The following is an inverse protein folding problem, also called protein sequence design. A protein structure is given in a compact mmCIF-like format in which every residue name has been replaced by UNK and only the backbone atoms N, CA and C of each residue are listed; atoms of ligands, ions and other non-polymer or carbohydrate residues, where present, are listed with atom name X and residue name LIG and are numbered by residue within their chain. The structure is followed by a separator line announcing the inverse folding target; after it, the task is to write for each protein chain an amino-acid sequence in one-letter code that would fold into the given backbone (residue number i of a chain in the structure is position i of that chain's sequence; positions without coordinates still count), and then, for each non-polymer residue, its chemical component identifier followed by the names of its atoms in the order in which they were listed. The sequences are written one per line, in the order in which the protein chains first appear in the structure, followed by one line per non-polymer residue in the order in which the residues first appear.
data_IF_269238715004
#
_entry.id   IF_269238715004
#
_cell.length_a   1.000
_cell.length_b   1.000
_cell.length_c   1.000
_cell.angle_alpha   90.00
_cell.angle_beta   90.00
_cell.angle_gamma   90.00
#
_symmetry.space_group_name_H-M   'P 1'
#
loop_
_entity.id
_entity.type
_entity.pdbx_description
1 polymer ?
#
# COMPACT_ATOMS: atom_id res chain seq x y z
N UNK A 1 -1.16 9.73 19.48
CA UNK A 1 -1.23 9.94 17.56
C UNK A 1 -2.39 8.29 17.49
N UNK A 2 -1.36 7.08 17.24
CA UNK A 2 -2.15 5.93 16.80
C UNK A 2 -3.30 5.67 17.76
N UNK A 3 -3.14 4.98 19.12
CA UNK A 3 -4.17 4.90 19.80
C UNK A 3 -5.74 5.79 19.78
N UNK A 4 -5.19 7.14 19.19
CA UNK A 4 -6.65 7.80 19.30
C UNK A 4 -7.63 7.58 17.85
N UNK A 5 -6.94 6.73 16.57
CA UNK A 5 -7.66 6.58 15.76
C UNK A 5 -8.73 5.57 15.86
N UNK A 6 -8.33 4.70 17.41
CA UNK A 6 -9.45 3.40 17.20
C UNK A 6 -10.63 4.06 17.91
N UNK A 7 -11.70 3.40 16.88
CA UNK A 7 -12.84 3.53 17.46
C UNK A 7 -13.51 1.89 18.02
N UNK A 8 -13.28 1.55 17.30
CA UNK A 8 -13.40 -0.87 18.27
C UNK A 8 -12.11 -1.26 18.05
N UNK A 9 -12.00 -1.84 19.51
CA UNK A 9 -10.46 -2.37 19.63
C UNK A 9 -11.85 -3.88 20.10
N UNK A 10 -10.73 -4.94 20.24
CA UNK A 10 -11.06 -6.45 20.39
C UNK A 10 -11.26 -6.44 21.73
N UNK A 11 -11.78 -7.64 22.66
CA UNK A 11 -12.16 -8.02 23.97
C UNK A 11 -10.97 -8.50 24.30
N UNK A 12 -10.27 -7.52 24.91
CA UNK A 12 -8.94 -7.86 25.79
C UNK A 12 -8.68 -8.90 26.82
N UNK A 13 -9.98 -9.27 27.42
CA UNK A 13 -10.12 -10.34 28.52
C UNK A 13 -9.74 -11.40 28.06
N UNK A 14 -10.01 -11.75 26.40
CA UNK A 14 -9.42 -13.42 25.69
C UNK A 14 -8.00 -12.61 25.46
N UNK A 15 -6.51 -13.60 26.07
CA UNK A 15 -5.99 -13.98 25.34
C UNK A 15 -4.92 -13.35 24.62
N UNK A 16 -5.60 -14.51 23.49
CA UNK A 16 -5.27 -14.37 22.24
C UNK A 16 -5.90 -13.08 21.02
N UNK A 17 -6.51 -12.50 22.14
CA UNK A 17 -7.51 -10.88 21.75
C UNK A 17 -5.78 -10.15 21.83
N UNK A 18 -5.51 -10.15 23.25
CA UNK A 18 -4.55 -9.06 23.22
C UNK A 18 -2.67 -9.51 22.51
N UNK A 19 -2.53 -11.10 22.23
CA UNK A 19 -1.54 -11.29 21.31
C UNK A 19 -1.79 -10.43 20.19
N UNK A 20 -2.72 -11.09 19.15
CA UNK A 20 -3.07 -10.38 18.00
C UNK A 20 -3.61 -9.11 17.97
N UNK A 21 -3.97 -8.12 19.13
CA UNK A 21 -3.58 -6.71 19.35
C UNK A 21 -2.40 -6.34 18.85
N UNK A 22 -2.12 -7.16 19.95
CA UNK A 22 -0.35 -6.22 19.97
C UNK A 22 0.54 -6.27 18.16
N UNK A 23 0.20 -7.23 17.54
CA UNK A 23 0.88 -7.37 16.47
C UNK A 23 -0.05 -6.37 15.20
N UNK A 24 -1.13 -5.92 15.46
CA UNK A 24 -2.05 -5.10 14.84
C UNK A 24 -1.30 -3.53 15.14
N UNK A 25 -1.50 -3.04 16.33
CA UNK A 25 -1.32 -2.24 17.06
C UNK A 25 0.55 -1.75 16.28
N UNK A 26 1.23 -2.70 16.50
CA UNK A 26 2.77 -2.16 15.93
C UNK A 26 2.93 -1.93 14.36
N UNK A 27 2.02 -2.81 13.79
CA UNK A 27 1.82 -2.60 12.25
C UNK A 27 1.19 -1.42 12.19
N UNK A 28 0.13 -0.54 13.09
CA UNK A 28 -0.54 0.58 12.87
C UNK A 28 0.44 1.67 13.35
N UNK A 29 1.17 1.13 14.32
CA UNK A 29 1.95 2.63 14.99
C UNK A 29 3.47 2.84 13.73
N UNK A 30 3.86 1.76 12.86
CA UNK A 30 4.52 2.26 12.05
C UNK A 30 3.90 2.81 10.71
N UNK A 31 3.10 2.64 10.43
CA UNK A 31 2.04 2.94 9.50
C UNK A 31 2.18 4.25 9.44
N UNK A 32 1.70 4.45 11.12
CA UNK A 32 1.09 6.16 11.41
C UNK A 32 2.14 6.75 11.36
N UNK A 33 3.67 6.60 11.75
CA UNK A 33 4.52 7.05 11.65
C UNK A 33 4.85 7.19 10.68
N UNK A 34 5.47 6.60 9.66
CA UNK A 34 5.06 6.70 8.44
C UNK A 34 4.79 8.21 7.49
N UNK A 35 3.16 7.65 7.54
CA UNK A 35 2.42 9.09 7.09
C UNK A 35 2.83 10.18 7.86
N UNK A 36 2.83 10.47 9.10
CA UNK A 36 3.69 11.87 9.88
C UNK A 36 4.97 12.10 9.34
N UNK A 37 5.69 11.28 8.64
CA UNK A 37 7.10 11.55 8.77
C UNK A 37 7.12 11.66 7.07
N UNK A 38 5.89 11.27 6.15
CA UNK A 38 5.54 12.00 5.07
C UNK A 38 4.68 13.31 4.82
N UNK A 39 4.24 13.86 6.30
CA UNK A 39 3.52 15.22 6.49
C UNK A 39 1.79 14.82 5.94
N UNK A 40 1.40 14.05 5.80
CA UNK A 40 0.05 13.64 5.31
C UNK A 40 -0.86 14.12 6.92
N UNK A 41 -1.86 13.84 6.32
CA UNK A 41 -2.90 14.47 7.36
C UNK A 41 -3.57 13.06 8.25
N UNK A 42 -3.18 13.19 9.43
CA UNK A 42 -3.68 11.87 10.41
C UNK A 42 -4.71 12.60 11.27
N UNK A 43 -5.95 12.87 11.16
CA UNK A 43 -6.83 13.60 12.27
C UNK A 43 -7.70 12.38 12.50
N UNK A 44 -7.79 11.85 13.87
CA UNK A 44 -8.69 11.37 14.16
C UNK A 44 -10.28 11.72 13.94
N UNK A 45 -10.95 10.68 13.26
CA UNK A 45 -12.30 10.55 13.17
C UNK A 45 -13.25 11.07 13.95
N UNK A 46 -12.52 9.99 15.03
CA UNK A 46 -13.25 9.86 16.51
C UNK A 46 -13.67 11.42 17.12
N UNK A 47 -12.18 12.23 17.50
CA UNK A 47 -12.22 12.93 18.62
C UNK A 47 -11.67 14.83 17.71
N UNK A 48 -11.62 14.79 16.07
CA UNK A 48 -10.38 15.83 16.02
C UNK A 48 -10.91 16.41 14.59
N UNK A 49 -11.42 15.48 13.31
CA UNK A 49 -12.36 15.81 12.32
C UNK A 49 -13.25 14.34 11.68
N UNK A 50 -14.26 14.43 12.46
CA UNK A 50 -15.90 13.81 12.39
C UNK A 50 -15.89 13.41 10.39
N UNK A 51 -15.52 14.56 9.91
CA UNK A 51 -16.17 14.66 8.29
C UNK A 51 -15.23 13.85 7.57
N UNK A 52 -14.22 14.34 7.84
CA UNK A 52 -12.63 14.01 7.15
C UNK A 52 -11.31 13.09 7.69
N UNK A 53 -11.59 12.80 8.85
CA UNK A 53 -10.34 11.83 9.64
C UNK A 53 -10.65 10.30 9.36
N UNK A 54 -10.01 9.87 10.22
CA UNK A 54 -9.44 8.76 9.46
C UNK A 54 -9.86 7.72 11.27
N UNK A 55 -10.10 6.45 11.39
CA UNK A 55 -10.15 5.98 12.42
C UNK A 55 -10.88 4.17 12.02
N UNK A 56 -10.41 3.24 12.84
CA UNK A 56 -9.75 1.94 13.07
C UNK A 56 -10.83 1.08 13.39
N UNK A 57 -11.49 0.18 13.42
CA UNK A 57 -12.39 -1.41 13.68
C UNK A 57 -11.73 -2.24 13.45
N UNK A 58 -11.45 -2.48 14.78
CA UNK A 58 -10.41 -4.32 14.80
C UNK A 58 -11.21 -5.00 16.15
N UNK A 59 -11.77 -6.15 14.51
CA UNK A 59 -13.00 -7.15 14.98
C UNK A 59 -12.75 -8.63 14.83
N UNK A 60 -13.09 -9.17 15.52
CA UNK A 60 -13.45 -10.77 15.30
C UNK A 60 -14.47 -11.36 15.12
N UNK A 61 -14.93 -12.45 14.58
CA UNK A 61 -15.95 -12.81 14.33
C UNK A 61 -16.53 -13.57 14.93
N UNK A 62 -17.35 -13.31 15.73
CA UNK A 62 -18.00 -14.02 17.00
C UNK A 62 -18.95 -14.85 16.75
N UNK A 63 -19.05 -16.50 16.61
CA UNK A 63 -19.76 -17.18 16.57
C UNK A 63 -20.97 -17.38 15.63
N UNK A 64 -21.94 -16.52 16.08
CA UNK A 64 -23.51 -16.29 15.03
C UNK A 64 -23.07 -15.03 14.08
N UNK A 65 -21.92 -14.35 13.83
CA UNK A 65 -21.95 -13.57 13.20
C UNK A 65 -21.40 -13.52 11.85
N UNK A 66 -21.76 -13.10 10.81
CA UNK A 66 -20.88 -13.18 9.45
C UNK A 66 -19.41 -12.54 9.66
N UNK A 67 -18.53 -13.41 9.02
CA UNK A 67 -17.22 -12.92 8.63
C UNK A 67 -16.74 -11.73 8.95
N UNK A 68 -15.99 -10.72 9.45
CA UNK A 68 -15.42 -10.06 9.49
C UNK A 68 -14.91 -9.43 8.24
N UNK A 69 -15.60 -8.79 7.24
CA UNK A 69 -14.69 -7.94 6.03
C UNK A 69 -13.88 -6.91 6.45
N UNK A 70 -12.76 -7.44 5.77
CA UNK A 70 -11.47 -6.09 5.95
C UNK A 70 -11.91 -5.08 4.96
N UNK A 71 -11.58 -3.90 5.37
CA UNK A 71 -12.00 -2.76 3.96
C UNK A 71 -12.39 -1.35 4.37
N UNK A 72 -12.40 -0.44 3.56
CA UNK A 72 -12.27 0.82 4.06
C UNK A 72 -13.63 1.62 3.56
N UNK A 73 -14.59 2.25 4.55
CA UNK A 73 -15.82 2.69 3.94
C UNK A 73 -15.51 4.26 4.99
N UNK A 74 -15.62 5.35 3.81
CA UNK A 74 -15.67 6.79 4.38
C UNK A 74 -15.09 7.61 5.78
N UNK A 75 -13.57 6.78 5.42
CA UNK A 75 -12.79 7.21 7.17
C UNK A 75 -12.61 6.21 7.77
N UNK A 76 -13.29 5.18 7.76
CA UNK A 76 -13.36 3.93 8.49
C UNK A 76 -12.85 2.71 7.88
N UNK A 77 -11.65 2.31 8.66
CA UNK A 77 -10.70 0.96 7.95
C UNK A 77 -11.40 0.25 9.30
N UNK A 78 -11.63 -0.77 8.64
CA UNK A 78 -12.01 -2.55 9.87
C UNK A 78 -11.09 -3.26 9.08
N UNK A 79 -10.84 -4.20 9.97
CA UNK A 79 -9.42 -5.17 9.86
C UNK A 79 -10.17 -6.45 10.21
N UNK A 80 -10.09 -7.63 10.10
CA UNK A 80 -10.58 -9.13 11.25
C UNK A 80 -9.02 -9.07 11.98
N UNK A 81 -9.38 -9.09 13.13
CA UNK A 81 -7.92 -9.37 13.89
C UNK A 81 -7.20 -10.66 13.84
N UNK A 82 -7.93 -12.09 13.04
CA UNK A 82 -7.51 -13.09 12.78
C UNK A 82 -6.08 -12.99 11.86
N UNK A 83 -6.36 -11.75 11.15
CA UNK A 83 -5.29 -12.00 10.31
C UNK A 83 -3.95 -11.89 10.69
N UNK A 84 -3.83 -11.45 12.31
CA UNK A 84 -2.72 -11.52 13.01
C UNK A 84 -2.14 -12.54 13.23
N UNK A 85 -2.78 -13.99 13.27
CA UNK A 85 -2.70 -15.15 13.51
C UNK A 85 -1.53 -15.57 11.59
N UNK A 86 -0.31 -16.09 11.98
CA UNK A 86 0.36 -16.25 10.45
C UNK A 86 -0.15 -17.35 10.49
N UNK A 87 -1.11 -18.14 10.89
CA UNK A 87 -1.56 -19.60 10.03
C UNK A 87 -2.81 -19.25 8.92
N UNK A 88 -3.41 -18.68 9.81
CA UNK A 88 -4.62 -18.01 8.93
C UNK A 88 -4.29 -16.98 7.77
N UNK A 89 -3.44 -15.38 8.15
CA UNK A 89 -2.44 -15.22 6.62
C UNK A 89 -2.18 -15.99 5.77
N UNK A 90 -1.47 -17.03 6.02
CA UNK A 90 -0.49 -18.01 5.48
C UNK A 90 -1.25 -19.14 4.34
N UNK A 91 -2.72 -19.43 4.95
CA UNK A 91 -3.66 -19.97 4.08
C UNK A 91 -4.45 -19.00 3.30
N UNK A 92 -5.06 -17.72 3.59
CA UNK A 92 -5.55 -16.70 2.79
C UNK A 92 -4.44 -16.11 1.82
N UNK A 93 -3.49 -16.08 1.88
CA UNK A 93 -2.34 -15.58 1.08
C UNK A 93 -2.60 -17.06 -0.22
N UNK A 94 -2.11 -18.13 0.13
CA UNK A 94 -2.56 -19.12 -1.04
C UNK A 94 -3.58 -19.23 -1.34
N UNK A 95 -4.76 -19.18 -0.96
CA UNK A 95 -6.45 -19.18 -1.68
C UNK A 95 -6.39 -18.24 -2.26
N UNK A 96 -5.97 -16.81 -2.04
CA UNK A 96 -5.79 -15.45 -2.36
C UNK A 96 -5.06 -15.57 -3.98
N UNK A 97 -4.17 -16.26 -4.24
CA UNK A 97 -2.94 -16.54 -5.13
C UNK A 97 -2.16 -15.12 -4.78
N UNK A 98 -1.90 -14.69 -3.30
CA UNK A 98 -1.17 -13.96 -3.05
C UNK A 98 0.41 -14.01 -2.75
N UNK A 99 1.09 -13.03 -3.32
CA UNK A 99 3.03 -13.67 -3.49
C UNK A 99 2.70 -13.02 -1.94
N UNK A 100 2.55 -12.04 -1.47
CA UNK A 100 2.77 -11.37 -0.43
C UNK A 100 2.08 -11.00 0.34
N UNK A 101 1.57 -11.42 2.03
CA UNK A 101 0.28 -10.84 3.03
C UNK A 101 1.12 -10.35 4.00
N UNK A 102 0.89 -8.83 4.70
CA UNK A 102 1.80 -8.92 5.96
C UNK A 102 0.54 -7.61 6.17
N UNK A 103 0.48 -7.77 7.56
CA UNK A 103 -0.59 -6.88 8.60
C UNK A 103 -0.34 -5.60 8.17
N UNK A 104 1.01 -5.20 8.19
CA UNK A 104 1.46 -3.94 7.25
C UNK A 104 1.02 -3.49 5.90
N UNK A 105 1.56 -4.74 5.10
CA UNK A 105 0.49 -4.27 3.75
C UNK A 105 -0.66 -3.95 3.31
N UNK A 106 -1.61 -4.89 4.59
CA UNK A 106 -2.84 -4.78 4.35
C UNK A 106 -3.50 -3.57 4.49
N UNK A 107 -2.24 -2.43 5.88
CA UNK A 107 -3.30 -1.30 6.47
C UNK A 107 -2.72 -0.34 5.57
N UNK A 108 -1.64 -0.47 4.76
CA UNK A 108 -0.81 0.17 3.96
C UNK A 108 -1.78 0.34 2.47
N UNK A 109 -3.03 -0.84 2.47
CA UNK A 109 -3.85 -1.07 0.93
C UNK A 109 -4.77 -0.26 1.78
N UNK A 110 -5.58 -0.40 2.64
CA UNK A 110 -6.92 0.74 2.88
C UNK A 110 -6.82 1.78 3.75
N UNK A 111 -5.55 2.14 4.11
CA UNK A 111 -5.36 3.40 4.23
C UNK A 111 -5.24 4.40 2.86
N UNK A 112 -4.90 3.88 2.09
CA UNK A 112 -4.64 4.09 0.26
C UNK A 112 -6.22 4.38 0.20
N UNK A 113 -6.76 3.62 0.34
CA UNK A 113 -8.46 3.74 -0.23
C UNK A 113 -9.09 5.35 0.47
N UNK A 114 -8.76 5.73 1.82
CA UNK A 114 -9.06 7.01 2.69
C UNK A 114 -8.14 7.83 2.04
N UNK A 115 -6.51 7.93 1.52
CA UNK A 115 -6.09 8.75 1.16
C UNK A 115 -6.88 9.09 -0.75
N UNK A 116 -7.34 8.25 -1.29
CA UNK A 116 -8.33 8.35 -2.73
C UNK A 116 -9.29 9.55 -2.18
N UNK A 117 -9.95 9.15 -1.20
CA UNK A 117 -11.53 10.07 -0.90
C UNK A 117 -10.45 11.24 -0.48
N UNK A 118 -9.42 11.30 0.45
CA UNK A 118 -9.10 12.64 0.91
C UNK A 118 -8.30 13.50 0.18
N UNK A 119 -7.78 12.94 -1.00
CA UNK A 119 -6.48 13.74 -1.45
C UNK A 119 -7.02 13.59 -3.32
N UNK A 120 -7.87 12.96 -3.83
CA UNK A 120 -8.40 12.40 -5.19
C UNK A 120 -9.36 13.16 -5.75
N UNK A 121 -10.92 12.57 -4.81
CA UNK A 121 -12.15 12.11 -5.43
C UNK A 121 -13.01 13.50 -6.29
N UNK A 122 -12.66 15.14 -5.06
CA UNK A 122 -12.96 16.06 -5.02
C UNK A 122 -12.21 17.36 -5.19
N UNK A 123 -11.03 16.55 -6.47
CA UNK A 123 -9.58 17.36 -6.40
C UNK A 123 -9.71 17.14 -7.95
N UNK A 124 -8.76 18.56 -8.16
CA UNK A 124 -8.57 18.51 -9.97
C UNK A 124 -7.38 17.15 -10.27
N UNK A 125 -6.92 16.46 -9.52
CA UNK A 125 -6.39 14.89 -9.76
C UNK A 125 -7.06 14.16 -10.17
N UNK A 126 -8.81 14.19 -9.80
CA UNK A 126 -9.50 13.17 -10.32
C UNK A 126 -9.24 12.38 -11.77
N UNK A 127 -9.37 13.85 -12.39
CA UNK A 127 -9.66 13.46 -14.01
C UNK A 127 -7.93 12.55 -14.53
N UNK A 128 -6.91 13.15 -14.05
CA UNK A 128 -5.59 12.77 -14.56
C UNK A 128 -5.26 11.04 -14.02
N UNK A 129 -6.01 11.07 -12.20
CA UNK A 129 -6.28 9.54 -11.73
C UNK A 129 -7.01 8.73 -12.70
N UNK A 130 -8.17 8.98 -13.47
CA UNK A 130 -9.33 8.30 -14.39
C UNK A 130 -8.23 7.83 -15.70
N UNK A 131 -7.21 8.54 -16.01
CA UNK A 131 -6.55 8.50 -17.33
C UNK A 131 -5.45 7.32 -16.84
N UNK A 132 -5.26 7.48 -15.73
CA UNK A 132 -3.60 6.49 -15.29
C UNK A 132 -4.00 5.21 -14.72
N UNK A 133 -5.21 5.17 -14.01
CA UNK A 133 -6.05 3.91 -13.37
C UNK A 133 -6.96 3.37 -14.06
N UNK A 134 -7.90 3.90 -14.83
CA UNK A 134 -9.05 3.93 -15.39
C UNK A 134 -10.27 4.58 -14.42
N UNK A 135 -11.56 4.14 -15.10
CA UNK A 135 -12.79 5.13 -14.16
C UNK A 135 -12.70 4.15 -13.32
N UNK A 136 -12.93 4.61 -12.02
CA UNK A 136 -13.23 4.01 -10.79
C UNK A 136 -14.80 4.04 -10.39
N UNK A 137 -15.84 4.64 -11.19
CA UNK A 137 -17.21 4.44 -11.50
C UNK A 137 -17.96 2.85 -11.70
N UNK A 138 -16.66 1.74 -12.58
CA UNK A 138 -17.02 0.84 -12.84
C UNK A 138 -18.09 0.37 -11.55
N UNK A 139 -18.84 -0.72 -11.68
CA UNK A 139 -19.33 -1.57 -10.90
C UNK A 139 -18.43 -2.72 -10.30
N UNK A 140 -17.81 -2.18 -8.92
CA UNK A 140 -16.95 -3.12 -8.00
C UNK A 140 -17.30 -4.51 -8.10
N UNK A 141 -18.32 -4.96 -7.47
CA UNK A 141 -18.98 -6.19 -7.46
C UNK A 141 -18.96 -6.49 -8.59
N UNK A 142 -19.27 -6.42 -10.11
CA UNK A 142 -18.68 -7.09 -11.41
C UNK A 142 -17.65 -6.90 -11.63
N UNK A 143 -17.09 -6.10 -11.56
CA UNK A 143 -15.31 -6.57 -11.59
C UNK A 143 -14.72 -7.29 -10.65
N UNK A 144 -15.05 -7.51 -9.63
CA UNK A 144 -14.88 -8.71 -8.55
C UNK A 144 -15.30 -10.15 -9.35
N UNK A 145 -16.35 -9.96 -9.31
CA UNK A 145 -17.12 -11.32 -10.07
C UNK A 145 -16.74 -11.51 -11.25
N UNK A 146 -16.31 -10.74 -12.40
CA UNK A 146 -15.50 -11.25 -13.32
C UNK A 146 -14.23 -12.05 -13.13
N UNK A 147 -13.61 -11.03 -12.28
CA UNK A 147 -11.75 -11.23 -11.95
C UNK A 147 -11.77 -12.95 -11.39
N UNK A 148 -13.20 -13.18 -10.68
CA UNK A 148 -13.55 -14.47 -9.87
C UNK A 148 -13.47 -15.36 -11.01
N UNK A 149 -14.47 -15.41 -11.70
CA UNK A 149 -14.09 -16.07 -13.09
C UNK A 149 -14.13 -16.17 -13.95
N UNK A 150 -13.13 -15.07 -14.75
CA UNK A 150 -12.19 -15.08 -15.46
C UNK A 150 -10.24 -15.27 -15.32
N UNK A 151 -9.90 -14.66 -14.27
CA UNK A 151 -8.53 -14.27 -13.41
C UNK A 151 -8.58 -12.84 -14.12
N UNK A 152 -7.26 -12.69 -13.59
CA UNK A 152 -6.91 -11.37 -14.10
C UNK A 152 -6.50 -11.16 -15.69
N UNK A 153 -6.62 -10.30 -16.25
CA UNK A 153 -6.13 -10.06 -17.41
C UNK A 153 -4.32 -10.28 -18.25
N UNK A 154 -4.68 -11.40 -19.15
CA UNK A 154 -3.26 -12.08 -19.50
C UNK A 154 -2.00 -11.05 -19.48
N UNK A 155 -2.13 -9.69 -20.01
CA UNK A 155 -0.96 -8.59 -19.85
C UNK A 155 -1.08 -7.54 -18.43
N UNK A 156 -1.59 -8.53 -17.57
CA UNK A 156 -1.90 -7.34 -16.19
C UNK A 156 -0.56 -7.04 -15.69
N UNK A 157 0.54 -8.26 -15.97
CA UNK A 157 1.64 -7.93 -15.07
C UNK A 157 2.12 -6.51 -15.65
N UNK A 158 2.10 -6.32 -16.89
CA UNK A 158 2.55 -5.04 -17.93
C UNK A 158 2.22 -3.66 -17.35
N UNK A 159 0.79 -3.67 -16.48
CA UNK A 159 -0.15 -2.53 -16.30
C UNK A 159 0.13 -2.56 -14.69
N UNK A 160 -0.01 -3.14 -14.21
CA UNK A 160 -0.12 -3.20 -12.95
C UNK A 160 0.39 -3.51 -11.85
N UNK A 161 0.51 -3.42 -10.31
CA UNK A 161 1.79 -4.22 -9.22
C UNK A 161 1.61 -5.29 -8.78
N UNK A 162 0.18 -5.63 -9.28
CA UNK A 162 -0.21 -7.23 -8.92
C UNK A 162 -1.21 -7.77 -9.56
N UNK A 163 -1.73 -8.94 -9.74
CA UNK A 163 -2.95 -9.54 -10.23
C UNK A 163 -4.48 -8.62 -9.72
N UNK A 164 -4.10 -8.44 -8.21
CA UNK A 164 -5.70 -7.95 -7.36
C UNK A 164 -5.39 -6.62 -8.29
N UNK A 165 -4.68 -5.63 -8.35
CA UNK A 165 -4.77 -4.27 -8.58
C UNK A 165 -5.12 -4.09 -10.38
N UNK A 166 -5.55 -5.18 -10.82
CA UNK A 166 -6.19 -5.37 -12.18
C UNK A 166 -7.70 -5.25 -12.34
N UNK A 167 -8.13 -5.84 -10.98
CA UNK A 167 -10.25 -6.42 -10.71
C UNK A 167 -10.15 -4.80 -10.78
N UNK A 168 -9.70 -3.34 -10.19
CA UNK A 168 -10.48 -2.10 -10.39
C UNK A 168 -9.80 -1.39 -10.82
N UNK A 169 -9.85 -0.06 -11.46
CA UNK A 169 -9.20 0.97 -10.65
C UNK A 169 -8.80 1.68 -9.45
N UNK A 170 -9.89 0.94 -8.48
CA UNK A 170 -9.96 1.82 -6.62
C UNK A 170 -8.89 1.09 -6.17
N UNK A 171 -8.58 -0.43 -6.37
CA UNK A 171 -7.78 -1.41 -6.02
C UNK A 171 -6.59 -1.20 -6.67
N UNK A 172 -6.59 -0.81 -7.99
CA UNK A 172 -5.18 -0.30 -8.79
C UNK A 172 -4.15 0.67 -7.99
N UNK A 173 -5.21 1.59 -7.04
CA UNK A 173 -4.71 2.88 -6.25
C UNK A 173 -4.19 2.60 -5.30
N UNK A 174 -5.01 1.62 -4.58
CA UNK A 174 -4.80 1.36 -2.99
C UNK A 174 -3.56 0.47 -3.23
N UNK A 175 -3.25 -0.66 -4.19
CA UNK A 175 -2.20 -1.77 -4.23
C UNK A 175 -0.77 -0.49 -4.57
N UNK A 176 -1.20 0.41 -5.69
CA UNK A 176 0.13 1.10 -5.88
C UNK A 176 0.56 2.15 -5.00
N UNK A 177 -0.35 2.13 -4.01
CA UNK A 177 -0.24 3.46 -2.95
C UNK A 177 0.34 2.34 -1.80
N UNK A 178 0.15 1.56 -1.26
CA UNK A 178 1.08 0.81 -0.89
C UNK A 178 2.29 -0.16 -1.02
N UNK A 179 2.49 0.08 -2.34
CA UNK A 179 4.13 0.17 -2.98
C UNK A 179 4.99 1.31 -2.62
N UNK A 180 4.16 2.44 -3.40
CA UNK A 180 4.90 3.77 -2.81
C UNK A 180 5.41 3.78 -1.24
N UNK A 181 4.61 3.42 -0.17
CA UNK A 181 4.90 3.37 1.05
C UNK A 181 5.88 2.41 1.28
N UNK A 182 5.84 1.26 0.55
CA UNK A 182 6.83 0.03 0.92
C UNK A 182 8.46 0.87 0.38
N UNK A 183 8.20 1.29 -1.08
CA UNK A 183 9.54 1.96 -1.47
C UNK A 183 9.67 2.82 -0.36
N UNK A 184 9.21 4.32 -0.34
CA UNK A 184 9.50 4.99 0.76
C UNK A 184 10.39 5.14 1.95
N UNK A 185 9.81 3.62 2.88
CA UNK A 185 9.58 3.59 4.11
C UNK A 185 11.18 2.56 4.19
N UNK A 186 11.38 1.64 3.00
CA UNK A 186 12.38 0.85 3.16
C UNK A 186 13.46 1.39 2.28
N UNK A 187 13.93 2.43 1.48
CA UNK A 187 14.60 3.24 0.86
C UNK A 187 15.44 4.23 2.07
N UNK A 188 14.62 4.92 3.06
CA UNK A 188 14.82 5.41 4.12
C UNK A 188 15.72 4.23 5.31
N UNK A 189 15.25 3.49 5.31
CA UNK A 189 15.92 2.73 6.16
C UNK A 189 17.06 1.92 6.00
N UNK A 190 17.44 1.59 4.25
CA UNK A 190 18.33 1.12 3.40
C UNK A 190 19.42 2.15 3.98
N UNK A 191 19.09 3.74 3.29
CA UNK A 191 19.73 5.47 3.02
C UNK A 191 20.46 5.03 4.47
N UNK A 192 20.05 5.17 5.60
CA UNK A 192 20.57 4.99 7.21
C UNK A 192 21.20 4.25 7.77
N UNK A 193 21.36 2.70 6.70
CA UNK A 193 22.31 1.84 7.16
C UNK A 193 23.47 1.45 6.20
N UNK A 194 23.75 2.97 5.38
CA UNK A 194 24.62 3.19 4.24
C UNK A 194 24.58 2.30 3.29
N UNK A 195 23.58 1.42 3.07
CA UNK A 195 23.47 0.24 2.22
C UNK A 195 22.73 1.26 0.67
N UNK A 196 23.73 1.09 -0.79
CA UNK A 196 23.61 2.19 -1.65
C UNK A 196 23.22 0.77 -2.58
N UNK A 197 22.37 0.83 -3.57
CA UNK A 197 22.22 -0.24 -5.07
C UNK A 197 23.55 -0.17 -5.93
N UNK A 198 24.34 1.24 -5.71
CA UNK A 198 25.42 1.32 -6.73
C UNK A 198 26.04 0.21 -7.55
N UNK A 199 26.17 -1.09 -6.45
CA UNK A 199 27.41 -1.32 -6.81
C UNK A 199 27.15 -3.29 -7.27
N UNK A 200 25.97 -3.58 -7.84
CA UNK A 200 25.47 -4.57 -8.26
C UNK A 200 25.23 -4.32 -9.46
N UNK A 201 25.51 -5.62 -10.49
CA UNK A 201 25.72 -6.00 -11.73
C UNK A 201 23.79 -5.59 -12.39
N UNK A 202 23.75 -4.86 -13.10
CA UNK A 202 22.04 -4.99 -13.41
C UNK A 202 21.78 -5.82 -14.20
N UNK A 203 20.67 -6.79 -13.53
CA UNK A 203 19.95 -7.73 -14.28
C UNK A 203 19.04 -7.21 -15.18
N UNK A 204 18.78 -5.93 -14.90
CA UNK A 204 17.20 -5.14 -15.29
C UNK A 204 17.37 -3.95 -15.97
N UNK A 205 16.87 -3.45 -17.36
CA UNK A 205 17.05 -2.21 -17.40
C UNK A 205 16.70 -1.40 -16.93
N UNK A 206 17.52 0.18 -16.61
CA UNK A 206 17.56 0.98 -15.58
C UNK A 206 16.12 1.92 -16.26
N UNK A 207 15.07 2.50 -15.45
CA UNK A 207 14.27 3.53 -15.87
C UNK A 207 14.56 4.77 -16.15
N UNK A 208 14.52 5.21 -16.68
CA UNK A 208 14.85 6.91 -17.21
C UNK A 208 13.72 7.61 -16.92
N UNK A 209 13.79 9.38 -17.09
CA UNK A 209 13.21 9.93 -16.48
C UNK A 209 11.92 10.39 -17.71
N UNK A 210 12.04 9.65 -18.69
CA UNK A 210 10.97 9.93 -20.07
C UNK A 210 10.15 8.59 -19.26
N UNK A 211 10.29 7.72 -18.53
CA UNK A 211 9.58 6.53 -17.89
C UNK A 211 8.62 7.50 -16.63
N UNK A 212 8.98 8.62 -16.32
CA UNK A 212 8.06 8.93 -15.67
C UNK A 212 6.64 9.56 -15.78
N UNK A 213 5.54 9.99 -15.46
CA UNK A 213 4.60 10.42 -15.18
C UNK A 213 4.79 11.84 -15.58
N UNK A 214 5.40 12.58 -15.11
CA UNK A 214 6.02 14.03 -15.85
C UNK A 214 7.36 13.79 -15.60
N UNK A 215 8.29 13.78 -16.64
CA UNK A 215 9.76 14.09 -17.17
C UNK A 215 10.19 15.34 -16.79
N UNK A 216 9.37 16.42 -16.89
CA UNK A 216 9.67 17.92 -15.98
C UNK A 216 9.54 17.87 -15.11
N UNK A 217 9.00 17.34 -14.01
CA UNK A 217 9.03 17.75 -12.57
C UNK A 217 10.43 18.15 -12.42
N UNK A 218 10.26 18.79 -11.36
CA UNK A 218 11.70 19.28 -10.96
C UNK A 218 12.90 18.46 -10.31
N UNK A 219 12.18 17.74 -10.13
CA UNK A 219 12.80 16.34 -8.71
C UNK A 219 12.61 15.03 -9.79
N UNK A 220 12.38 15.29 -10.81
CA UNK A 220 12.71 13.78 -11.97
C UNK A 220 13.95 12.89 -11.91
N UNK A 221 15.29 13.49 -12.04
CA UNK A 221 16.37 12.89 -11.69
C UNK A 221 16.44 12.04 -10.41
N UNK A 222 16.09 12.76 -9.32
CA UNK A 222 15.98 11.66 -7.74
C UNK A 222 15.39 11.06 -7.41
N UNK A 223 14.17 11.02 -8.68
CA UNK A 223 12.67 10.10 -8.07
C UNK A 223 13.47 8.73 -9.15
N UNK A 224 13.95 9.09 -10.36
CA UNK A 224 14.55 7.65 -11.07
C UNK A 224 15.69 7.49 -10.05
N UNK A 225 16.48 7.94 -9.09
CA UNK A 225 17.62 7.52 -8.56
C UNK A 225 17.31 6.82 -7.56
N UNK A 226 16.63 7.23 -6.91
CA UNK A 226 15.59 6.27 -5.78
C UNK A 226 14.69 4.93 -6.28
N UNK A 227 14.14 5.07 -7.13
CA UNK A 227 13.54 3.97 -8.01
C UNK A 227 14.81 2.81 -8.23
N UNK A 228 15.66 2.91 -9.05
CA UNK A 228 16.73 2.36 -9.83
C UNK A 228 17.56 1.90 -8.19
N UNK A 229 17.61 2.83 -7.26
CA UNK A 229 17.85 2.05 -6.11
C UNK A 229 17.67 1.02 -5.54
N UNK A 230 15.97 1.30 -5.38
CA UNK A 230 15.51 0.27 -4.34
C UNK A 230 15.10 -1.22 -5.13
N UNK A 231 15.37 -1.09 -6.95
CA UNK A 231 15.23 -2.22 -7.88
C UNK A 231 16.58 -3.05 -7.21
N UNK A 232 17.58 -2.56 -7.86
CA UNK A 232 19.05 -3.06 -7.35
C UNK A 232 18.69 -3.68 -6.04
N UNK A 233 18.19 -2.87 -4.96
CA UNK A 233 18.04 -3.36 -3.86
C UNK A 233 17.34 -4.56 -3.90
N UNK A 234 16.13 -4.42 -4.36
CA UNK A 234 14.69 -5.73 -3.80
C UNK A 234 15.36 -6.84 -4.67
N UNK A 235 16.65 -6.40 -5.81
CA UNK A 235 17.02 -7.42 -6.94
C UNK A 235 18.23 -8.74 -5.66
N UNK A 236 18.66 -7.85 -4.71
CA UNK A 236 19.91 -8.39 -3.76
C UNK A 236 19.41 -9.02 -2.75
N UNK A 237 18.12 -8.72 -1.93
CA UNK A 237 17.81 -9.11 -0.89
C UNK A 237 16.48 -10.00 -1.05
N UNK A 238 15.77 -10.18 -2.55
CA UNK A 238 15.41 -11.85 -3.35
C UNK A 238 16.74 -12.35 -3.47
N UNK A 239 17.61 -12.72 -4.26
CA UNK A 239 19.04 -12.98 -4.22
C UNK A 239 19.48 -14.07 -2.44
N UNK A 240 19.33 -13.09 -1.60
CA UNK A 240 19.78 -13.68 -0.33
C UNK A 240 18.51 -14.15 0.25
N UNK A 241 17.42 -14.25 0.01
CA UNK A 241 16.37 -14.73 0.44
C UNK A 241 16.59 -16.12 -0.09
N UNK A 242 16.57 -16.49 -1.28
CA UNK A 242 16.57 -17.60 -2.24
C UNK A 242 17.50 -18.34 -1.71
N UNK A 243 19.02 -17.76 -1.43
CA UNK A 243 19.97 -18.45 -1.06
C UNK A 243 20.01 -19.16 0.30
N UNK A 244 19.30 -18.73 0.99
CA UNK A 244 18.56 -19.02 2.35
C UNK A 244 17.62 -19.87 2.14
N UNK A 245 16.82 -20.42 1.39
CA UNK A 245 15.46 -21.21 0.84
C UNK A 245 14.22 -20.68 0.90
N UNK A 246 14.38 -19.44 1.39
CA UNK A 246 13.16 -18.02 1.57
C UNK A 246 12.20 -17.89 0.60
N UNK A 247 11.56 -17.46 0.66
CA UNK A 247 10.59 -16.75 -0.86
C UNK A 247 11.33 -15.61 -1.03
N UNK A 248 11.31 -15.01 -2.57
CA UNK A 248 11.52 -13.48 -2.20
C UNK A 248 10.91 -12.72 -1.17
N UNK A 249 11.79 -12.02 -0.36
CA UNK A 249 11.18 -10.87 0.05
C UNK A 249 10.32 -9.72 -0.37
N UNK A 250 10.52 -9.29 -1.61
CA UNK A 250 9.65 -8.33 -2.87
C UNK A 250 9.42 -8.97 -3.99
N UNK A 251 8.29 -9.98 -3.92
CA UNK A 251 8.05 -10.68 -5.50
C UNK A 251 7.19 -9.91 -6.23
N UNK A 252 7.55 -8.54 -6.20
CA UNK A 252 6.71 -7.63 -7.22
C UNK A 252 7.70 -6.89 -8.38
N UNK A 253 7.02 -7.09 -9.65
CA UNK A 253 7.63 -6.33 -10.75
C UNK A 253 6.97 -4.98 -11.17
N UNK A 254 7.97 -4.14 -11.10
CA UNK A 254 7.51 -2.70 -11.50
C UNK A 254 7.99 -2.92 -12.87
N UNK A 255 6.54 -2.34 -13.97
CA UNK A 255 6.65 -2.52 -14.70
C UNK A 255 6.83 -0.54 -15.05
N UNK A 256 7.11 -0.32 -15.92
CA UNK A 256 7.04 1.25 -16.59
C UNK A 256 5.78 1.83 -16.12
N UNK A 257 4.99 1.13 -16.67
CA UNK A 257 3.05 2.01 -16.58
C UNK A 257 3.11 2.01 -14.64
N UNK A 258 3.70 1.36 -14.08
CA UNK A 258 3.60 1.40 -12.56
C UNK A 258 4.07 2.03 -12.06
N UNK A 259 5.62 2.19 -12.17
CA UNK A 259 6.56 3.39 -12.24
C UNK A 259 5.81 5.17 -12.42
N UNK A 260 4.54 4.76 -13.21
CA UNK A 260 4.06 6.42 -13.98
C UNK A 260 2.66 6.49 -12.30
N UNK A 261 2.55 5.22 -12.41
CA UNK A 261 1.57 5.48 -11.24
C UNK A 261 2.48 5.33 -10.01
N UNK A 262 3.25 5.44 -9.51
CA UNK A 262 3.59 5.37 -8.35
C UNK A 262 4.51 7.08 -8.14
N UNK A 263 4.95 7.56 -9.52
CA UNK A 263 4.99 8.78 -9.53
C UNK A 263 4.23 9.53 -9.45
N UNK A 264 3.31 9.68 -9.91
CA UNK A 264 1.66 10.12 -9.72
C UNK A 264 1.71 10.36 -8.84
N UNK A 265 1.42 9.15 -7.34
CA UNK A 265 0.79 9.18 -6.05
C UNK A 265 1.95 9.81 -5.35
N UNK A 266 3.10 9.92 -5.88
CA UNK A 266 4.45 10.61 -5.46
C UNK A 266 4.36 12.76 -5.49
N UNK A 267 3.74 12.33 -6.40
CA UNK A 267 2.99 14.17 -6.60
C UNK A 267 1.95 14.65 -6.06
N UNK A 268 1.01 13.70 -5.85
CA UNK A 268 0.16 13.90 -5.03
C UNK A 268 0.50 14.17 -3.69
N UNK A 269 1.15 13.49 -3.17
CA UNK A 269 1.83 13.35 -1.80
C UNK A 269 2.22 14.91 -0.89
N UNK A 270 3.72 15.10 -1.92
CA UNK A 270 4.21 16.12 -1.99
C UNK A 270 3.05 17.93 -1.98
N UNK A 271 2.02 17.67 -3.01
CA UNK A 271 1.31 18.81 -3.09
C UNK A 271 0.62 19.07 -1.92
N UNK A 272 -0.15 17.77 -1.42
CA UNK A 272 -1.12 17.63 -0.07
C UNK A 272 -0.06 18.12 1.05
N UNK A 273 1.32 17.76 1.38
CA UNK A 273 2.45 18.16 2.19
C UNK A 273 2.70 19.78 2.30
N UNK A 274 2.12 20.39 1.04
CA UNK A 274 2.23 21.92 1.01
C UNK A 274 3.62 22.88 0.97
N UNK A 275 4.25 22.18 0.08
CA UNK A 275 5.27 23.39 -0.64
C UNK A 275 6.30 24.20 0.19
N UNK A 276 6.44 23.07 1.19
CA UNK A 276 7.44 23.33 2.45
C UNK A 276 8.95 21.94 1.65
N UNK A 277 9.90 22.35 1.73
CA UNK A 277 11.41 21.64 1.29
C UNK A 277 11.29 21.08 2.84
N UNK A 278 11.75 19.67 3.48
CA UNK A 278 12.24 19.00 4.53
C UNK A 278 13.63 17.95 3.57
N UNK A 279 14.64 18.48 3.47
CA UNK A 279 15.98 17.98 3.37
C UNK A 279 15.75 16.87 2.08
#
# INVERSE_FOLDING_TARGET
RSCRLDHTIPNLDDPENRLWWRKIENAKRRLIAQLLNLGLPVESKVSEDPEHGVMFDFLRATGQKPRVLTGHANGLITLNIEEADDSIREKARKEMHEPYRTLLGHLRHEIGHYYWDRLVSDTPWLEKYRELFGDEREDYSAALKRNYEQGPPANWAQNHISSYASIHPWEDWAECWAHYLHVVDSLDTALRFGLRGEDVEQAVEPFTVNDLYDPKAPDAEHVILLINSWVQLTTVLNELARSMGHQDFYPFVMSRTVLRKLHFIQMIVKEARGGTRLL
#
